data_IF_712592840155
#
_entry.id   IF_712592840155
#
_cell.length_a   1.000
_cell.length_b   1.000
_cell.length_c   1.000
_cell.angle_alpha   90.00
_cell.angle_beta   90.00
_cell.angle_gamma   90.00
#
_symmetry.space_group_name_H-M   'P 1'
#
loop_
_entity.id
_entity.type
_entity.pdbx_description
1 polymer ?
#
# COMPACT_ATOMS: atom_id res chain seq x y z
N UNK A 1 12.08 -52.53 23.96
CA UNK A 1 10.72 -52.00 23.29
C UNK A 1 10.45 -50.77 23.32
N UNK A 2 10.06 -49.86 21.88
CA UNK A 2 9.80 -48.44 21.90
C UNK A 2 8.34 -47.94 22.41
N UNK A 3 8.81 -47.17 23.38
CA UNK A 3 7.59 -45.99 24.00
C UNK A 3 6.90 -44.88 22.68
N UNK A 4 5.46 -45.50 23.15
CA UNK A 4 4.50 -44.81 22.80
C UNK A 4 4.07 -43.46 21.06
N UNK A 5 3.29 -43.39 20.29
CA UNK A 5 2.80 -42.42 19.51
C UNK A 5 1.81 -41.52 19.88
N UNK A 6 2.55 -40.57 19.98
CA UNK A 6 2.09 -39.20 20.46
C UNK A 6 0.93 -38.94 19.33
N UNK A 7 -0.08 -38.74 19.60
CA UNK A 7 -1.26 -38.57 19.16
C UNK A 7 -1.20 -36.59 18.96
N UNK A 8 -0.62 -36.44 17.78
CA UNK A 8 -0.89 -34.84 17.72
C UNK A 8 -2.54 -33.95 17.73
N UNK A 9 -2.30 -33.43 18.40
CA UNK A 9 -3.60 -32.75 18.59
C UNK A 9 -3.61 -31.16 17.92
N UNK A 10 -4.92 -31.89 16.91
CA UNK A 10 -5.29 -30.73 15.92
C UNK A 10 -5.99 -29.59 16.60
N UNK A 11 -4.91 -27.86 16.26
CA UNK A 11 -5.16 -27.05 17.03
C UNK A 11 -6.41 -26.41 16.27
N UNK A 12 -7.10 -26.17 16.37
CA UNK A 12 -8.58 -25.54 16.17
C UNK A 12 -8.21 -24.39 15.44
N UNK A 13 -7.94 -24.00 14.23
CA UNK A 13 -7.90 -22.59 13.61
C UNK A 13 -8.95 -21.79 14.44
N UNK A 14 -8.30 -20.52 14.88
CA UNK A 14 -9.55 -19.61 15.60
C UNK A 14 -10.10 -18.81 14.58
N UNK A 15 -11.13 -18.63 14.51
CA UNK A 15 -12.08 -18.20 13.52
C UNK A 15 -12.04 -16.53 14.26
N UNK A 16 -11.39 -16.30 13.50
CA UNK A 16 -10.97 -14.57 13.53
C UNK A 16 -12.39 -13.86 13.66
N UNK A 17 -12.65 -13.41 14.87
CA UNK A 17 -13.86 -12.43 14.80
C UNK A 17 -13.74 -11.18 14.06
N UNK A 18 -14.59 -10.41 13.84
CA UNK A 18 -14.61 -9.22 13.39
C UNK A 18 -14.09 -8.08 13.71
N UNK A 19 -12.42 -8.24 13.83
CA UNK A 19 -12.07 -7.47 14.42
C UNK A 19 -11.90 -6.08 14.37
N UNK A 20 -11.90 -5.45 14.82
CA UNK A 20 -12.71 -3.52 15.06
C UNK A 20 -11.51 -2.69 14.10
N UNK A 21 -11.26 -1.59 14.22
CA UNK A 21 -11.04 -0.44 13.07
C UNK A 21 -9.16 -0.20 13.51
N UNK A 22 -8.73 -0.96 14.98
CA UNK A 22 -7.56 -1.09 15.13
C UNK A 22 -6.77 -2.43 14.39
N UNK A 23 -6.59 -2.72 13.64
CA UNK A 23 -6.11 -4.13 12.98
C UNK A 23 -4.86 -3.10 12.14
N UNK A 24 -3.73 -3.81 12.11
CA UNK A 24 -2.19 -2.96 11.55
C UNK A 24 -1.74 -4.31 11.38
N UNK A 25 -1.07 -4.44 9.65
CA UNK A 25 0.15 -5.24 9.46
C UNK A 25 1.47 -4.29 9.04
N UNK A 26 2.00 -4.72 10.07
CA UNK A 26 3.99 -3.92 9.82
C UNK A 26 4.28 -4.67 8.38
N UNK A 27 4.89 -4.08 7.40
CA UNK A 27 5.95 -4.58 6.63
C UNK A 27 7.68 -4.12 6.97
N UNK A 28 8.18 -5.12 8.07
CA UNK A 28 9.30 -4.77 8.27
C UNK A 28 10.60 -5.58 7.83
N UNK A 29 11.56 -4.40 7.94
CA UNK A 29 13.08 -5.38 7.31
C UNK A 29 13.71 -6.14 9.44
N UNK A 30 14.08 -7.08 8.68
CA UNK A 30 14.43 -8.21 9.63
C UNK A 30 16.25 -8.74 9.86
N UNK A 31 17.06 -8.47 11.00
CA UNK A 31 18.71 -8.71 10.52
C UNK A 31 18.49 -10.25 11.96
N UNK A 32 19.05 -10.73 12.24
CA UNK A 32 19.65 -11.98 12.73
C UNK A 32 20.44 -11.85 13.86
N UNK A 33 21.31 -12.10 14.79
CA UNK A 33 22.46 -12.01 15.42
C UNK A 33 23.14 -12.65 14.38
N UNK A 34 23.72 -13.76 13.30
CA UNK A 34 24.21 -14.02 12.55
C UNK A 34 24.69 -12.88 11.52
N UNK A 35 23.41 -11.74 11.52
CA UNK A 35 23.50 -10.82 10.38
C UNK A 35 22.72 -11.09 8.81
N UNK A 36 22.02 -12.23 8.93
CA UNK A 36 20.89 -12.85 8.49
C UNK A 36 20.00 -11.86 7.96
N UNK A 37 19.58 -11.41 6.69
CA UNK A 37 18.58 -10.38 6.29
C UNK A 37 17.02 -10.59 5.91
N UNK A 38 16.39 -10.90 6.40
CA UNK A 38 14.71 -11.16 5.90
C UNK A 38 13.78 -9.90 6.01
N UNK A 39 12.63 -9.83 5.24
CA UNK A 39 11.83 -9.38 5.45
C UNK A 39 10.39 -9.94 6.00
N UNK A 40 9.67 -9.53 6.75
CA UNK A 40 8.28 -9.97 7.24
C UNK A 40 7.39 -9.23 7.54
N UNK A 41 6.31 -9.80 7.69
CA UNK A 41 4.90 -9.15 7.68
C UNK A 41 4.11 -9.63 8.79
N UNK A 42 4.49 -8.47 9.81
CA UNK A 42 3.35 -8.32 11.35
C UNK A 42 2.46 -8.24 11.45
N UNK A 43 1.50 -8.83 11.90
CA UNK A 43 -0.15 -8.54 12.15
C UNK A 43 0.35 -8.25 13.77
N UNK A 44 -1.09 -7.64 14.12
CA UNK A 44 -1.51 -6.66 15.15
C UNK A 44 -2.48 -6.75 15.16
N UNK A 45 -3.36 -6.95 16.13
CA UNK A 45 -4.68 -6.73 16.72
C UNK A 45 -5.28 -5.38 17.40
N UNK A 46 -4.13 -3.90 17.27
CA UNK A 46 -4.47 -3.03 18.13
C UNK A 46 -2.72 -2.40 17.96
N UNK A 47 -2.54 -1.11 17.83
CA UNK A 47 -1.03 -0.49 17.72
C UNK A 47 0.09 -1.11 17.35
N UNK A 48 0.79 -0.87 16.51
CA UNK A 48 2.10 -2.10 16.60
C UNK A 48 2.98 -1.60 17.67
N UNK A 49 3.48 -2.15 18.57
CA UNK A 49 4.07 -2.71 19.29
C UNK A 49 5.20 -3.66 19.38
N UNK A 50 5.92 -4.23 20.59
CA UNK A 50 7.33 -5.34 20.40
C UNK A 50 6.81 -6.63 20.33
N UNK A 51 5.25 -6.65 20.18
CA UNK A 51 4.39 -8.09 20.50
C UNK A 51 3.56 -8.24 19.09
N UNK A 52 4.20 -8.72 18.03
CA UNK A 52 3.19 -8.97 17.04
C UNK A 52 2.69 -10.23 16.91
N UNK A 53 1.04 -10.74 16.76
CA UNK A 53 0.10 -11.60 17.17
C UNK A 53 0.42 -12.64 16.17
N UNK A 54 1.10 -12.41 15.11
CA UNK A 54 1.35 -13.21 14.01
C UNK A 54 2.35 -12.57 12.94
N UNK A 55 3.56 -13.42 12.14
CA UNK A 55 4.10 -12.81 11.49
C UNK A 55 4.47 -13.77 10.35
N UNK A 56 4.38 -13.33 9.11
CA UNK A 56 4.63 -14.19 7.90
C UNK A 56 6.25 -14.00 6.99
N UNK A 57 6.47 -14.66 6.57
CA UNK A 57 7.92 -14.05 5.95
C UNK A 57 7.64 -13.81 4.35
N UNK A 58 7.88 -12.80 4.02
CA UNK A 58 7.88 -12.65 2.61
C UNK A 58 8.56 -13.81 1.44
N UNK A 59 10.12 -13.85 2.31
CA UNK A 59 10.84 -14.18 1.49
C UNK A 59 12.20 -15.04 2.70
N UNK A 60 12.26 -16.25 2.39
CA UNK A 60 13.52 -16.61 3.38
C UNK A 60 15.04 -15.97 2.76
N UNK A 61 15.75 -15.38 4.29
CA UNK A 61 17.28 -15.52 3.52
C UNK A 61 17.25 -14.18 2.46
N UNK A 62 16.42 -13.47 2.52
CA UNK A 62 16.19 -11.67 1.56
C UNK A 62 15.54 -10.66 2.35
N UNK A 63 16.17 -9.66 1.99
CA UNK A 63 15.18 -8.54 2.07
C UNK A 63 14.85 -7.78 1.10
N UNK A 64 13.05 -7.47 0.81
CA UNK A 64 12.35 -7.57 0.05
C UNK A 64 12.58 -6.03 -0.14
N UNK A 65 12.74 -5.80 -1.00
CA UNK A 65 12.64 -4.28 -1.95
C UNK A 65 11.01 -3.81 -1.97
N UNK A 66 10.47 -2.99 -0.58
CA UNK A 66 9.07 -2.82 -0.43
C UNK A 66 8.11 -1.72 -2.17
N UNK A 67 9.44 -0.50 -1.78
CA UNK A 67 9.42 -0.06 -2.78
C UNK A 67 9.05 -0.15 -4.38
N UNK A 68 8.17 0.19 -5.06
CA UNK A 68 7.69 -0.19 -6.29
C UNK A 68 7.12 -1.84 -6.47
N UNK A 69 6.84 -2.13 -5.44
CA UNK A 69 6.95 -3.53 -5.85
C UNK A 69 5.65 -3.90 -5.14
N UNK A 70 5.00 -5.56 -5.28
CA UNK A 70 4.05 -6.34 -4.99
C UNK A 70 4.40 -7.30 -4.53
N UNK A 71 4.45 -7.19 -2.82
CA UNK A 71 4.84 -8.42 -2.01
C UNK A 71 3.61 -9.22 -1.33
N UNK A 72 3.88 -10.02 -0.90
CA UNK A 72 3.11 -10.87 -0.24
C UNK A 72 3.75 -11.78 0.66
N UNK A 73 2.80 -12.05 1.52
CA UNK A 73 3.73 -13.16 2.92
C UNK A 73 2.02 -13.97 3.37
N UNK A 74 2.25 -15.24 3.40
CA UNK A 74 1.55 -16.48 3.81
C UNK A 74 1.59 -16.21 5.53
N UNK A 75 0.35 -15.99 6.25
CA UNK A 75 0.11 -16.36 7.84
C UNK A 75 0.36 -17.69 8.16
N UNK A 76 0.73 -17.91 9.09
CA UNK A 76 0.06 -20.14 10.03
C UNK A 76 -1.00 -20.25 9.34
N UNK A 77 -2.26 -19.35 10.06
CA UNK A 77 -3.54 -19.37 9.26
C UNK A 77 -3.76 -20.03 7.74
N UNK A 78 -2.96 -19.60 7.16
CA UNK A 78 -3.04 -20.02 5.71
C UNK A 78 -3.53 -18.04 5.29
N UNK A 79 -3.95 -17.55 5.21
CA UNK A 79 -4.16 -15.92 4.95
C UNK A 79 -2.82 -15.42 4.23
N UNK A 80 -3.66 -15.01 3.58
CA UNK A 80 -1.98 -14.26 2.75
C UNK A 80 -2.71 -12.57 2.53
N UNK A 81 -1.71 -12.24 2.80
CA UNK A 81 -1.34 -10.58 2.59
C UNK A 81 -0.55 -9.81 1.62
N UNK A 82 -1.37 -9.39 1.08
CA UNK A 82 -0.32 -9.17 -0.21
C UNK A 82 -0.55 -7.26 0.37
N UNK A 83 0.57 -6.92 -0.25
CA UNK A 83 0.82 -5.26 0.07
C UNK A 83 1.46 -4.97 -1.16
N UNK A 84 1.04 -3.68 -1.92
CA UNK A 84 1.25 -2.98 -3.25
C UNK A 84 1.78 -1.46 -2.47
N UNK A 85 3.00 -1.16 -2.86
CA UNK A 85 3.64 -0.02 -2.51
C UNK A 85 4.31 0.56 -3.66
N UNK A 86 3.83 1.96 -3.44
CA UNK A 86 4.30 3.19 -4.42
C UNK A 86 6.21 3.10 -4.89
N UNK A 87 5.97 4.40 -5.35
CA UNK A 87 7.71 5.13 -5.29
C UNK A 87 7.62 5.14 -3.58
N UNK A 88 8.82 5.37 -3.40
CA UNK A 88 9.52 6.29 -1.99
C UNK A 88 8.46 7.32 -1.55
N UNK A 89 7.99 7.72 -0.69
CA UNK A 89 7.40 8.58 0.24
C UNK A 89 8.17 8.97 1.69
N UNK A 90 7.65 10.32 1.87
CA UNK A 90 8.00 10.68 3.16
C UNK A 90 7.34 9.95 4.45
N UNK A 91 7.88 10.36 5.47
CA UNK A 91 7.51 9.46 6.85
C UNK A 91 6.41 10.17 6.71
N UNK A 92 5.20 9.27 7.34
CA UNK A 92 3.72 9.86 7.47
C UNK A 92 3.20 9.83 6.45
N UNK A 93 3.33 9.86 5.06
CA UNK A 93 3.29 9.83 3.75
C UNK A 93 2.41 8.55 3.42
N UNK A 94 1.22 8.43 2.91
CA UNK A 94 0.20 7.19 1.91
C UNK A 94 1.74 6.89 1.36
N UNK A 95 1.88 5.40 1.24
CA UNK A 95 2.94 5.00 0.42
C UNK A 95 1.96 4.03 -0.67
N UNK A 96 0.48 3.25 -0.45
CA UNK A 96 0.11 2.18 -1.03
C UNK A 96 -1.22 1.58 -0.10
N UNK A 97 -1.30 0.31 -0.71
CA UNK A 97 -1.96 -0.26 -0.35
C UNK A 97 -1.98 -1.82 0.31
N UNK A 98 -2.93 -2.32 1.21
CA UNK A 98 -2.86 -3.85 1.26
C UNK A 98 -3.97 -4.69 1.31
N UNK A 99 -3.99 -5.56 1.18
CA UNK A 99 -5.32 -6.81 0.84
C UNK A 99 -5.18 -8.06 1.55
N UNK A 100 -6.18 -8.65 2.64
CA UNK A 100 -6.13 -9.78 3.12
C UNK A 100 -7.77 -10.18 2.34
N UNK A 101 -8.09 -11.61 2.92
CA UNK A 101 -9.22 -12.11 2.81
C UNK A 101 -10.26 -11.59 3.16
N UNK A 102 -10.06 -11.20 4.64
CA UNK A 102 -10.65 -9.84 5.48
C UNK A 102 -11.01 -8.63 5.03
N UNK A 103 -10.64 -7.49 3.95
CA UNK A 103 -10.38 -6.30 3.77
C UNK A 103 -8.91 -5.75 3.11
N UNK A 104 -9.42 -4.68 2.78
CA UNK A 104 -8.40 -3.65 2.47
C UNK A 104 -7.45 -3.31 3.42
N UNK A 105 -6.23 -2.44 3.20
CA UNK A 105 -5.47 -1.68 4.08
C UNK A 105 -5.18 -0.64 3.44
N UNK A 106 -4.75 0.66 3.65
CA UNK A 106 -3.75 1.41 3.82
C UNK A 106 -2.80 1.52 4.38
N UNK A 107 -1.78 1.69 3.28
CA UNK A 107 -0.33 1.88 4.16
C UNK A 107 0.91 3.00 3.89
N UNK A 108 0.80 3.45 4.87
CA UNK A 108 2.03 4.44 4.64
C UNK A 108 2.87 4.12 6.06
N UNK A 109 4.26 5.36 5.25
CA UNK A 109 5.49 5.04 6.00
C UNK A 109 5.64 5.42 7.00
N UNK A 110 6.05 4.41 7.62
CA UNK A 110 6.32 4.92 9.38
C UNK A 110 7.27 3.95 9.76
N UNK A 111 8.52 4.41 9.32
CA UNK A 111 9.98 3.95 10.04
C UNK A 111 10.10 4.23 11.38
N UNK A 112 10.02 2.68 11.71
CA UNK A 112 10.07 2.28 13.89
C UNK A 112 11.26 1.29 13.76
N UNK A 113 12.19 1.68 14.50
CA UNK A 113 13.74 1.07 14.28
C UNK A 113 13.34 0.26 15.69
N UNK A 114 14.23 -1.20 15.74
CA UNK A 114 13.87 -2.25 16.73
C UNK A 114 12.64 -2.87 17.02
N UNK A 115 11.58 -2.55 16.20
CA UNK A 115 10.29 -2.50 16.89
C UNK A 115 9.83 -3.42 17.13
N UNK A 116 10.25 -4.45 16.70
CA UNK A 116 10.05 -6.37 17.44
C UNK A 116 11.15 -7.07 17.30
N UNK A 117 11.18 -8.28 18.34
CA UNK A 117 12.30 -9.15 18.16
C UNK A 117 10.84 -10.69 17.97
N UNK A 118 11.34 -11.34 16.86
CA UNK A 118 10.85 -12.66 15.89
C UNK A 118 11.49 -13.74 15.93
N UNK A 119 11.74 -14.73 16.05
CA UNK A 119 12.56 -15.87 15.94
C UNK A 119 14.16 -15.66 15.67
N UNK A 120 14.35 -14.78 17.07
CA UNK A 120 15.94 -14.24 16.93
C UNK A 120 16.23 -13.37 15.85
N UNK A 121 15.39 -12.92 14.99
CA UNK A 121 15.36 -11.70 14.46
C UNK A 121 15.09 -10.17 15.01
N UNK A 122 16.14 -9.31 14.70
CA UNK A 122 15.71 -7.73 14.96
C UNK A 122 14.88 -7.05 14.03
N UNK A 123 13.27 -6.39 14.04
CA UNK A 123 12.74 -6.21 13.08
C UNK A 123 12.60 -4.41 13.26
N UNK A 124 12.78 -3.91 12.03
CA UNK A 124 12.67 -2.60 12.28
C UNK A 124 10.91 -2.76 11.18
N UNK A 125 10.10 -1.62 11.68
CA UNK A 125 8.87 -1.54 10.85
C UNK A 125 9.93 -0.54 9.97
N UNK A 126 8.70 -0.65 8.45
CA UNK A 126 9.12 -0.10 7.08
C UNK A 126 7.89 0.86 7.17
N UNK A 127 6.74 0.32 6.96
CA UNK A 127 5.53 1.14 6.49
C UNK A 127 4.45 0.02 7.62
N UNK A 128 3.12 0.81 8.18
CA UNK A 128 2.06 0.75 8.90
C UNK A 128 0.99 0.67 7.90
N UNK A 129 0.61 -0.30 7.89
CA UNK A 129 -0.63 -0.93 7.10
C UNK A 129 -1.90 -1.32 7.84
N UNK A 130 -2.85 -0.51 7.85
CA UNK A 130 -4.39 -0.51 9.29
C UNK A 130 -5.03 0.08 8.06
N UNK A 131 -6.56 -0.31 8.69
CA UNK A 131 -7.94 -0.28 8.29
C UNK A 131 -8.42 1.45 7.70
N UNK A 132 -7.43 2.28 8.54
CA UNK A 132 -7.95 3.71 8.21
C UNK A 132 -8.51 3.87 6.29
N UNK A 133 -9.88 4.10 6.26
CA UNK A 133 -9.81 4.47 5.55
C UNK A 133 -9.18 6.34 4.76
N UNK A 134 -8.69 5.99 4.25
CA UNK A 134 -7.78 7.28 3.41
C UNK A 134 -8.90 7.79 3.00
N UNK A 135 -9.61 9.45 3.83
CA UNK A 135 -10.02 10.28 3.57
C UNK A 135 -9.77 10.83 2.22
N UNK A 136 -10.97 11.21 1.06
CA UNK A 136 -10.71 11.38 -0.16
C UNK A 136 -9.51 12.73 -0.49
N UNK A 137 -9.44 12.87 0.22
CA UNK A 137 -8.01 14.30 0.83
C UNK A 137 -6.91 13.97 0.43
N UNK A 138 -6.94 12.67 1.00
CA UNK A 138 -5.16 12.36 0.84
C UNK A 138 -4.52 11.45 -0.84
N UNK A 139 -5.75 11.13 -0.78
CA UNK A 139 -5.47 10.76 -2.42
C UNK A 139 -5.40 11.51 -3.92
N UNK A 140 -4.77 12.97 -3.44
CA UNK A 140 -5.04 13.94 -4.19
C UNK A 140 -3.62 15.11 -3.70
N UNK A 141 -2.32 14.31 -2.91
CA UNK A 141 -1.27 14.76 -2.85
C UNK A 141 -0.21 14.66 -3.64
N UNK A 142 -0.41 14.83 -5.01
CA UNK A 142 0.87 15.12 -5.66
C UNK A 142 0.86 16.56 -5.82
N UNK A 143 2.11 16.54 -5.14
CA UNK A 143 3.17 18.10 -5.08
C UNK A 143 2.78 18.56 -6.56
N UNK A 144 2.20 20.00 -6.31
CA UNK A 144 2.26 20.86 -7.54
C UNK A 144 3.64 21.69 -7.22
N UNK A 145 4.64 20.89 -8.32
CA UNK A 145 5.53 21.55 -8.20
C UNK A 145 5.01 22.68 -10.18
N UNK A 146 4.51 23.98 -9.48
CA UNK A 146 4.10 24.51 -10.43
C UNK A 146 5.42 25.37 -11.20
N UNK A 147 5.74 25.02 -12.35
CA UNK A 147 6.59 25.80 -13.29
C UNK A 147 5.89 26.65 -14.24
N UNK A 148 5.85 27.70 -13.89
CA UNK A 148 5.70 28.79 -14.40
C UNK A 148 6.16 29.24 -15.65
N UNK A 149 5.94 29.41 -16.87
CA UNK A 149 5.60 30.08 -18.37
C UNK A 149 7.29 30.51 -19.06
N UNK A 150 7.26 30.04 -19.94
CA UNK A 150 6.92 30.80 -21.17
C UNK A 150 8.08 30.71 -22.68
N UNK A 151 6.91 30.35 -23.74
CA UNK A 151 7.37 30.92 -25.08
C UNK A 151 8.32 30.71 -25.85
N UNK A 152 8.37 30.29 -27.21
CA UNK A 152 7.64 30.56 -28.08
C UNK A 152 8.14 29.99 -29.05
N UNK A 153 7.58 29.54 -30.23
CA UNK A 153 7.71 29.14 -31.93
C UNK A 153 9.25 28.89 -32.45
N UNK A 154 8.34 27.52 -32.95
CA UNK A 154 8.69 28.09 -34.66
C UNK A 154 8.15 26.63 -35.74
N UNK A 155 7.76 26.98 -36.22
CA UNK A 155 7.22 25.47 -37.79
C UNK A 155 8.86 25.14 -38.35
N UNK A 156 8.90 23.65 -38.87
CA UNK A 156 9.11 23.27 -40.21
C UNK A 156 8.56 22.11 -40.47
N UNK A 157 8.56 21.84 -41.73
CA UNK A 157 7.48 21.16 -42.52
C UNK A 157 8.31 19.70 -43.26
N UNK A 158 8.00 18.96 -43.21
CA UNK A 158 7.90 17.65 -44.26
C UNK A 158 7.77 16.09 -43.86
N UNK A 159 7.24 15.96 -45.17
CA UNK A 159 7.09 14.46 -45.76
C UNK A 159 7.72 12.98 -44.96
N UNK A 160 7.33 11.73 -45.68
CA UNK A 160 6.88 10.99 -46.62
C UNK A 160 6.39 9.64 -45.89
N UNK A 161 5.13 9.17 -47.02
CA UNK A 161 4.52 8.16 -47.57
C UNK A 161 4.64 7.07 -47.19
N UNK A 162 3.74 5.72 -46.36
CA UNK A 162 3.44 5.06 -48.03
C UNK A 162 2.69 4.11 -46.53
N UNK A 163 0.97 3.87 -46.95
CA UNK A 163 0.69 2.78 -47.53
C UNK A 163 0.68 1.36 -47.02
N UNK A 164 -0.59 0.55 -46.42
CA UNK A 164 -1.51 -0.21 -46.86
C UNK A 164 -1.84 -0.60 -45.13
N UNK A 165 -3.09 -1.42 -45.22
CA UNK A 165 -4.03 -1.93 -45.79
C UNK A 165 -5.51 -2.71 -45.45
N UNK A 166 -6.03 -1.76 -45.80
CA UNK A 166 -7.86 -1.98 -45.44
C UNK A 166 -8.09 -3.54 -44.98
N UNK A 167 -8.17 -4.12 -43.99
CA UNK A 167 -9.39 -5.46 -43.64
C UNK A 167 -10.02 -5.38 -42.50
N UNK A 168 -11.41 -5.12 -42.67
CA UNK A 168 -12.55 -4.84 -41.60
C UNK A 168 -13.12 -6.62 -41.21
N UNK A 169 -13.21 -6.49 -39.75
CA UNK A 169 -14.09 -7.74 -39.78
C UNK A 169 -13.89 -7.62 -37.72
N UNK A 170 -15.47 -7.48 -37.60
CA UNK A 170 -16.26 -7.19 -36.12
C UNK A 170 -15.80 -8.55 -36.20
N UNK A 171 -15.42 -8.38 -34.39
CA UNK A 171 -16.23 -9.27 -33.28
C UNK A 171 -16.40 -8.45 -31.89
N UNK A 172 -17.17 -8.05 -31.60
CA UNK A 172 -17.90 -7.61 -30.08
C UNK A 172 -17.21 -8.29 -28.97
N UNK A 173 -16.90 -7.57 -28.16
CA UNK A 173 -16.93 -8.16 -26.61
C UNK A 173 -16.22 -7.07 -25.76
N UNK A 174 -17.47 -6.79 -25.00
CA UNK A 174 -17.99 -5.73 -24.03
C UNK A 174 -16.33 -5.65 -22.91
N UNK A 175 -14.99 -4.75 -22.92
CA UNK A 175 -14.49 -4.48 -21.83
C UNK A 175 -15.09 -3.11 -21.06
N UNK A 176 -15.43 -4.09 -19.92
CA UNK A 176 -15.59 -3.38 -18.54
C UNK A 176 -14.04 -2.25 -18.15
N UNK A 177 -14.17 -1.42 -18.58
CA UNK A 177 -13.22 -0.38 -17.97
C UNK A 177 -13.37 0.08 -16.59
N UNK A 178 -13.00 -0.38 -15.83
CA UNK A 178 -13.12 0.17 -14.14
C UNK A 178 -12.39 1.83 -14.26
N UNK A 179 -13.22 2.69 -13.97
CA UNK A 179 -13.30 3.90 -13.53
C UNK A 179 -11.97 5.17 -13.62
N UNK A 180 -11.79 5.48 -14.94
CA UNK A 180 -11.02 6.98 -14.82
C UNK A 180 -12.15 7.63 -14.10
N UNK A 181 -11.99 7.83 -12.68
CA UNK A 181 -12.07 8.94 -12.12
C UNK A 181 -11.95 9.94 -12.19
N UNK A 182 -12.21 10.62 -13.43
CA UNK A 182 -11.83 12.62 -13.40
C UNK A 182 -12.40 13.14 -12.40
N UNK A 183 -11.07 13.68 -11.54
CA UNK A 183 -11.38 14.63 -10.69
C UNK A 183 -12.49 15.85 -11.38
N UNK A 184 -13.30 16.43 -11.21
CA UNK A 184 -14.36 17.33 -11.64
C UNK A 184 -14.04 18.33 -10.80
N UNK A 185 -12.94 19.26 -11.04
CA UNK A 185 -13.08 20.41 -9.66
C UNK A 185 -14.53 21.11 -9.88
N UNK A 186 -15.01 20.86 -9.08
CA UNK A 186 -16.28 22.11 -8.03
C UNK A 186 -15.35 23.15 -8.03
N UNK A 187 -16.08 24.17 -8.66
CA UNK A 187 -15.97 25.84 -9.06
C UNK A 187 -17.12 26.25 -7.43
N UNK A 188 -15.94 26.83 -6.51
CA UNK A 188 -17.02 27.68 -5.69
C UNK A 188 -16.96 29.13 -6.28
N UNK A 189 -18.11 29.41 -7.10
CA UNK A 189 -18.63 30.72 -7.03
C UNK A 189 -19.95 31.00 -6.13
N UNK A 190 -18.59 31.77 -4.86
CA UNK A 190 -19.49 32.59 -3.80
C UNK A 190 -18.78 34.15 -3.42
N UNK A 191 -19.36 34.94 -4.35
CA UNK A 191 -19.10 36.50 -3.58
C UNK A 191 -19.05 36.75 -1.99
N UNK A 192 -17.95 36.75 -1.90
CA UNK A 192 -17.95 37.46 -0.31
C UNK A 192 -18.07 38.85 -0.61
N UNK A 193 -19.20 39.95 -0.25
CA UNK A 193 -19.42 41.37 -0.68
C UNK A 193 -18.64 41.29 1.50
N UNK A 194 -17.57 42.71 0.91
CA UNK A 194 -17.35 43.28 2.38
C UNK A 194 -18.18 44.76 2.31
N UNK A 195 -18.68 44.27 3.25
CA UNK A 195 -19.81 45.70 3.93
C UNK A 195 -18.75 46.04 5.15
N UNK A 196 -18.06 47.48 5.08
CA UNK A 196 -17.63 47.98 5.63
C UNK A 196 -18.64 49.10 6.45
N UNK A 197 -18.74 48.77 7.96
CA UNK A 197 -19.29 49.61 9.30
C UNK A 197 -18.07 50.56 9.53
N UNK A 198 -17.58 51.45 9.18
CA UNK A 198 -17.63 52.44 9.95
C UNK A 198 -18.72 53.05 10.98
N UNK A 199 -18.39 53.23 12.39
CA UNK A 199 -19.09 54.07 13.31
C UNK A 199 -18.08 54.86 14.19
N UNK A 200 -18.53 56.66 13.98
CA UNK A 200 -18.44 57.31 14.82
C UNK A 200 -17.91 57.05 16.22
#
# INVERSE_FOLDING_TARGET
MFPHLGTARAIPATKLDPRGLDEYVVLANCISDDGIRSSQMAYFPGSPNASPNVVAETSYGQTSVWENSVTSGRFDNGNIFTSTIGPPVAQGEFAGTGKASQGSFSCWRNHRKNLYNWAEHLCTGIYDCNRKWVSDSAACSTSSTSSTSSTSSTSSTSSTSSTSSSNSHAYDATHHNPAHRTCSLGHPDELFVILFFTRN
#
